data_IF_012209641126
#
_entry.id   IF_012209641126
#
_cell.length_a   1.000
_cell.length_b   1.000
_cell.length_c   1.000
_cell.angle_alpha   90.00
_cell.angle_beta   90.00
_cell.angle_gamma   90.00
#
_symmetry.space_group_name_H-M   'P 1'
#
loop_
_entity.id
_entity.type
_entity.pdbx_description
1 polymer ?
#
# COMPACT_ATOMS: atom_id res chain seq x y z
N UNK A 1 32.17 9.10 -16.75
CA UNK A 1 30.77 9.14 -16.70
C UNK A 1 30.78 9.53 -15.15
N UNK A 2 30.61 10.41 -14.49
CA UNK A 2 30.55 11.06 -13.13
C UNK A 2 29.09 10.38 -12.14
N UNK A 3 29.54 9.18 -11.43
CA UNK A 3 28.38 8.37 -10.41
C UNK A 3 28.04 9.80 -9.48
N UNK A 4 27.21 9.96 -8.78
CA UNK A 4 26.92 11.03 -7.89
C UNK A 4 25.75 9.67 -7.11
N UNK A 5 26.32 9.34 -5.82
CA UNK A 5 26.00 8.56 -5.13
C UNK A 5 25.20 9.34 -3.47
N UNK A 6 23.84 9.04 -3.72
CA UNK A 6 22.91 9.80 -2.38
C UNK A 6 22.55 8.74 -1.98
N UNK A 7 21.72 9.42 -0.49
CA UNK A 7 20.95 8.87 0.45
C UNK A 7 19.38 8.54 -0.47
N UNK A 8 19.16 7.22 -0.23
CA UNK A 8 17.66 6.26 -0.40
C UNK A 8 16.90 7.16 0.36
N UNK A 9 15.63 7.95 -0.15
CA UNK A 9 14.68 8.41 0.29
C UNK A 9 14.07 7.56 1.46
N UNK A 10 12.95 8.20 2.09
CA UNK A 10 12.21 7.48 3.12
C UNK A 10 10.77 7.86 2.65
N UNK A 11 10.03 7.05 2.34
CA UNK A 11 8.49 7.66 2.52
C UNK A 11 8.09 7.01 3.73
N UNK A 12 7.39 7.95 4.56
CA UNK A 12 7.02 8.26 6.00
C UNK A 12 5.98 7.66 6.54
N UNK A 13 4.74 7.94 5.54
CA UNK A 13 3.88 7.18 5.20
C UNK A 13 2.93 6.94 3.78
N UNK A 14 2.50 5.69 3.63
CA UNK A 14 1.75 5.02 2.29
C UNK A 14 0.82 4.03 2.93
N UNK A 15 0.26 3.73 1.70
CA UNK A 15 -0.74 2.61 1.88
C UNK A 15 -0.05 1.48 0.61
N UNK A 16 0.50 0.74 1.00
CA UNK A 16 0.97 -0.18 -0.25
C UNK A 16 -0.32 -1.18 -0.64
N UNK A 17 -1.56 -1.10 0.23
CA UNK A 17 -2.55 -2.21 -0.46
C UNK A 17 -3.82 -1.51 -1.95
N UNK A 18 -2.92 -0.27 -1.65
CA UNK A 18 -3.53 0.95 -3.11
C UNK A 18 -3.24 0.38 -4.13
N UNK A 19 -1.65 -0.36 -4.20
CA UNK A 19 -0.81 0.08 -5.26
C UNK A 19 -1.62 -0.53 -6.90
N UNK A 20 -2.38 -1.73 -7.06
CA UNK A 20 -3.15 -1.56 -7.91
C UNK A 20 -4.23 -0.39 -8.60
N UNK A 21 -4.86 0.16 -7.10
CA UNK A 21 -6.07 1.38 -7.79
C UNK A 21 -5.29 2.15 -8.74
N UNK A 22 -3.95 2.26 -9.16
CA UNK A 22 -3.95 3.53 -10.53
C UNK A 22 -4.53 2.47 -11.83
N UNK A 23 -3.98 1.11 -11.64
CA UNK A 23 -4.51 0.13 -13.03
C UNK A 23 -6.03 0.28 -13.51
N UNK A 24 -6.77 0.92 -13.17
CA UNK A 24 -8.65 1.07 -13.78
C UNK A 24 -9.26 0.53 -12.93
N UNK A 25 -8.88 0.72 -11.77
CA UNK A 25 -10.02 1.04 -10.17
C UNK A 25 -11.09 1.58 -10.73
N UNK A 26 -11.86 0.93 -11.05
CA UNK A 26 -14.10 1.99 -11.14
C UNK A 26 -13.70 2.65 -10.57
N UNK A 27 -14.55 4.05 -11.00
CA UNK A 27 -14.89 5.30 -10.54
C UNK A 27 -16.30 5.32 -9.20
N UNK A 28 -16.02 5.28 -8.05
CA UNK A 28 -17.46 5.66 -7.57
C UNK A 28 -18.65 5.82 -8.08
N UNK A 29 -19.77 5.15 -8.31
CA UNK A 29 -21.14 5.50 -8.97
C UNK A 29 -21.72 7.38 -8.50
N UNK A 30 -20.95 7.80 -7.17
CA UNK A 30 -21.02 9.38 -6.81
C UNK A 30 -19.67 9.58 -6.54
N UNK A 31 -19.40 10.90 -7.90
CA UNK A 31 -17.89 11.63 -7.06
C UNK A 31 -17.96 11.88 -5.60
N UNK A 32 -16.80 11.65 -5.31
CA UNK A 32 -17.19 12.37 -3.64
C UNK A 32 -16.65 13.43 -3.50
N UNK A 33 -17.26 14.43 -2.51
CA UNK A 33 -17.58 15.78 -2.40
C UNK A 33 -16.42 16.41 -1.18
N UNK A 34 -16.17 15.03 -0.39
CA UNK A 34 -15.12 15.74 0.76
C UNK A 34 -14.50 14.14 0.64
N UNK A 35 -13.52 14.66 2.05
CA UNK A 35 -12.24 13.27 2.27
C UNK A 35 -13.29 12.18 3.02
N UNK A 36 -14.58 12.06 3.69
CA UNK A 36 -15.14 11.12 4.12
C UNK A 36 -15.53 10.34 2.79
N UNK A 37 -16.42 10.90 2.31
CA UNK A 37 -16.93 10.37 1.07
C UNK A 37 -15.58 9.72 0.20
N UNK A 38 -14.62 10.13 -0.19
CA UNK A 38 -13.38 9.11 -0.61
C UNK A 38 -13.26 7.83 0.04
N UNK A 39 -12.82 8.28 1.53
CA UNK A 39 -12.68 6.82 2.48
C UNK A 39 -13.82 6.01 2.30
N UNK A 40 -15.42 6.21 2.33
CA UNK A 40 -16.41 5.28 2.46
C UNK A 40 -16.51 5.15 0.96
N UNK A 41 -15.87 5.70 -0.21
CA UNK A 41 -16.85 5.07 -1.45
C UNK A 41 -15.77 4.40 -2.42
N UNK A 42 -14.73 4.78 -1.89
CA UNK A 42 -13.27 4.45 -2.93
C UNK A 42 -12.65 3.62 -1.70
N UNK A 43 -12.05 3.58 -0.42
CA UNK A 43 -10.97 2.93 0.15
C UNK A 43 -11.25 2.22 1.15
N UNK A 44 -12.81 2.23 2.26
CA UNK A 44 -13.24 1.26 2.54
C UNK A 44 -13.59 -0.09 1.85
N UNK A 45 -14.31 0.09 0.34
CA UNK A 45 -14.63 -0.73 -0.31
C UNK A 45 -13.24 -1.48 -0.76
N UNK A 46 -12.48 -1.04 -1.13
CA UNK A 46 -11.22 -1.35 -1.65
C UNK A 46 -10.65 -2.43 -0.62
N UNK A 47 -10.51 -2.15 0.60
CA UNK A 47 -9.55 -2.46 1.74
C UNK A 47 -10.58 -4.02 2.07
N UNK A 48 -12.13 -3.88 2.85
CA UNK A 48 -12.53 -4.81 2.57
C UNK A 48 -12.84 -6.16 1.21
N UNK A 49 -11.99 -5.73 -0.08
CA UNK A 49 -12.03 -6.74 -0.96
C UNK A 49 -10.48 -6.90 -0.97
N UNK A 50 -9.76 -7.04 -0.42
CA UNK A 50 -8.84 -7.48 -0.17
C UNK A 50 -8.67 -8.82 0.10
N UNK A 51 -7.81 -9.85 -0.96
CA UNK A 51 -7.34 -11.15 -0.36
C UNK A 51 -6.12 -11.00 -0.07
N UNK A 52 -5.19 -12.34 0.00
CA UNK A 52 -4.12 -12.50 -0.01
C UNK A 52 -3.30 -12.09 -1.59
N UNK A 53 -3.65 -12.76 -2.67
CA UNK A 53 -3.47 -12.35 -3.57
C UNK A 53 -3.13 -11.03 -3.95
N UNK A 54 -3.84 -10.33 -3.96
CA UNK A 54 -4.25 -9.01 -4.42
C UNK A 54 -3.60 -8.01 -3.27
N UNK A 55 -3.16 -8.64 -2.35
CA UNK A 55 -1.95 -8.11 -1.25
C UNK A 55 -0.82 -7.99 -2.07
N UNK A 56 -0.90 -8.83 -1.95
CA UNK A 56 0.56 -9.36 -2.45
C UNK A 56 1.40 -9.05 -3.98
N UNK A 57 0.44 -8.51 -4.87
CA UNK A 57 0.40 -7.73 -5.82
C UNK A 57 0.81 -6.56 -5.74
N UNK A 58 -0.51 -5.87 -5.05
CA UNK A 58 -0.30 -4.16 -4.26
C UNK A 58 1.13 -4.07 -3.99
N UNK A 59 1.55 -5.01 -2.70
CA UNK A 59 2.66 -4.66 -2.11
C UNK A 59 4.02 -4.55 -3.18
N UNK A 60 3.86 -5.71 -3.92
CA UNK A 60 5.36 -5.96 -4.69
C UNK A 60 5.14 -4.79 -5.92
N UNK A 61 4.18 -4.50 -6.83
CA UNK A 61 4.32 -3.43 -7.79
C UNK A 61 4.58 -2.05 -6.86
N UNK A 62 3.94 -1.68 -5.84
CA UNK A 62 4.17 0.01 -5.00
C UNK A 62 5.86 -0.28 -4.66
N UNK A 63 6.23 -1.38 -4.21
CA UNK A 63 7.66 -0.97 -3.48
C UNK A 63 8.52 -1.36 -4.59
N UNK A 64 8.45 -1.85 -5.83
CA UNK A 64 9.44 -2.06 -6.69
C UNK A 64 9.28 -0.60 -7.78
N UNK A 65 8.36 0.09 -7.55
CA UNK A 65 8.37 1.66 -8.11
C UNK A 65 8.71 2.45 -7.35
N UNK A 66 8.34 1.96 -5.86
CA UNK A 66 9.20 3.30 -4.77
C UNK A 66 10.88 3.39 -5.09
N UNK A 67 11.15 1.56 -5.07
CA UNK A 67 12.63 1.58 -5.40
C UNK A 67 13.37 2.35 -6.75
N UNK A 68 12.66 2.01 -7.51
CA UNK A 68 13.20 2.52 -8.97
C UNK A 68 13.06 3.90 -8.77
N UNK A 69 12.30 4.87 -7.86
CA UNK A 69 12.41 6.11 -7.51
C UNK A 69 13.00 6.63 -6.67
N UNK A 70 14.04 5.59 -5.96
CA UNK A 70 15.31 5.83 -5.09
C UNK A 70 14.72 5.66 -3.59
N UNK A 71 13.39 5.65 -3.83
CA UNK A 71 12.78 4.93 -2.27
C UNK A 71 13.05 3.89 -1.57
N UNK A 72 14.18 3.28 -0.87
CA UNK A 72 14.59 2.69 0.14
C UNK A 72 13.60 2.04 1.40
N UNK A 73 13.22 2.60 1.79
CA UNK A 73 12.57 2.87 3.30
C UNK A 73 11.05 3.31 3.04
N UNK A 74 10.14 2.45 3.76
CA UNK A 74 8.64 2.56 3.88
C UNK A 74 8.15 2.35 4.51
N UNK A 75 7.21 3.38 5.16
CA UNK A 75 6.23 2.85 6.52
C UNK A 75 4.72 2.68 6.16
N UNK A 76 4.31 1.31 6.01
CA UNK A 76 3.18 1.67 5.20
C UNK A 76 1.55 1.20 6.76
N UNK A 77 0.90 2.12 6.58
CA UNK A 77 -0.43 2.19 7.36
C UNK A 77 -1.12 0.99 7.07
N UNK A 78 -1.46 0.28 7.26
CA UNK A 78 -1.97 -1.42 6.48
C UNK A 78 -3.18 -1.66 6.96
N UNK A 79 -4.03 -1.59 6.20
CA UNK A 79 -6.17 -1.50 6.55
C UNK A 79 -6.59 -2.94 5.47
N UNK A 80 -7.02 -4.02 6.28
CA UNK A 80 -7.49 -4.97 5.41
C UNK A 80 -8.31 -5.79 6.13
N UNK A 81 -9.58 -5.30 6.85
CA UNK A 81 -10.44 -5.87 7.49
C UNK A 81 -11.06 -7.21 6.97
N UNK A 82 -10.99 -7.50 6.44
CA UNK A 82 -11.32 -9.05 5.47
C UNK A 82 -10.35 -9.66 5.24
N UNK A 83 -8.84 -9.19 5.79
CA UNK A 83 -7.34 -10.12 6.13
C UNK A 83 -6.95 -9.93 7.12
N UNK A 84 -7.15 -9.63 8.12
CA UNK A 84 -6.21 -9.82 9.87
C UNK A 84 -4.93 -10.08 9.78
N UNK A 85 -5.10 -11.78 9.95
CA UNK A 85 -4.28 -12.67 9.65
C UNK A 85 -3.17 -12.71 8.83
N UNK A 86 -2.17 -13.03 9.07
CA UNK A 86 -0.83 -13.07 8.22
C UNK A 86 -0.89 -11.74 6.79
N UNK A 87 -1.37 -10.64 7.40
CA UNK A 87 -1.59 -9.59 6.21
C UNK A 87 -0.44 -8.98 6.38
N UNK A 88 0.02 -8.32 7.53
CA UNK A 88 1.56 -8.13 7.56
C UNK A 88 2.86 -8.71 7.11
N UNK A 89 2.40 -10.16 7.26
CA UNK A 89 3.90 -11.13 6.82
C UNK A 89 3.58 -11.03 5.66
N UNK A 90 2.87 -10.94 4.84
CA UNK A 90 2.56 -10.66 3.00
C UNK A 90 3.05 -9.74 2.69
N UNK A 91 3.14 -8.64 3.19
CA UNK A 91 3.84 -6.83 3.33
C UNK A 91 5.11 -7.49 3.06
N UNK A 92 5.45 -7.93 4.53
CA UNK A 92 7.16 -8.39 4.55
C UNK A 92 8.23 -8.98 3.86
N UNK A 93 7.35 -10.41 2.96
CA UNK A 93 7.36 -11.09 2.48
C UNK A 93 7.73 -10.26 0.81
N UNK A 94 6.87 -9.32 0.97
CA UNK A 94 7.26 -8.51 -0.42
C UNK A 94 8.28 -7.88 -0.49
N UNK A 95 8.74 -6.80 0.75
CA UNK A 95 9.36 -6.31 1.27
C UNK A 95 11.31 -6.83 0.63
N UNK A 96 10.82 -8.07 1.47
CA UNK A 96 11.95 -8.78 1.23
C UNK A 96 12.44 -9.62 0.34
N UNK A 97 11.46 -9.57 -0.90
CA UNK A 97 11.78 -10.33 -2.34
C UNK A 97 12.35 -8.84 -3.09
N UNK A 98 12.33 -7.96 -2.67
CA UNK A 98 12.85 -6.47 -3.18
C UNK A 98 13.72 -6.20 -2.94
N UNK A 99 14.10 -6.68 -1.31
CA UNK A 99 15.34 -5.98 -0.63
C UNK A 99 14.94 -4.38 -0.27
N UNK A 100 13.86 -3.73 -0.24
CA UNK A 100 13.04 -3.14 0.50
C UNK A 100 12.94 -2.73 1.97
N UNK A 101 13.38 -1.94 2.83
CA UNK A 101 13.25 -1.61 4.22
C UNK A 101 11.79 -1.50 4.56
N UNK A 102 11.23 -1.77 5.34
CA UNK A 102 9.90 -1.63 5.51
C UNK A 102 9.27 -2.06 6.81
N UNK A 103 8.38 -1.09 7.31
CA UNK A 103 8.16 -0.74 8.51
C UNK A 103 6.01 -1.17 8.44
N UNK A 104 5.45 -1.71 9.33
CA UNK A 104 4.35 -2.29 8.83
C UNK A 104 3.54 -1.56 10.30
N UNK A 105 2.46 -1.11 10.14
CA UNK A 105 1.42 -0.71 10.85
C UNK A 105 0.16 -1.45 10.53
N UNK A 106 -0.91 -1.85 11.68
CA UNK A 106 -1.80 -2.02 11.25
C UNK A 106 -2.99 -1.08 11.99
N UNK A 107 -4.03 -0.36 10.71
CA UNK A 107 -5.07 0.16 11.32
C UNK A 107 -6.03 -0.56 12.05
N UNK A 108 -6.38 -0.09 13.50
CA UNK A 108 -7.52 -0.78 13.84
C UNK A 108 -8.59 0.61 13.80
N UNK A 109 -9.53 -0.24 13.55
CA UNK A 109 -11.17 0.53 13.82
C UNK A 109 -12.34 -0.62 14.10
N UNK A 110 -13.37 0.08 14.56
CA UNK A 110 -14.92 -0.45 14.93
C UNK A 110 -15.44 0.07 13.96
N UNK A 111 -15.08 0.15 13.16
CA UNK A 111 -16.18 -0.13 11.31
C UNK A 111 -16.91 -0.84 10.42
N UNK A 112 -16.38 -2.21 10.96
CA UNK A 112 -16.68 -3.63 10.21
C UNK A 112 -17.75 -4.55 11.41
#
# INVERSE_FOLDING_TARGET
>A
MDVNVVHGAVNAHTHLYSGLAPLGMPAPEHAPENFVQILERVWWRLDRALDERSLAAAARLYLAEALLAGTTSVVDHHESPGLVEGSLDILADAADALGARLLVCYGATERN
#
